data_IF_694112214967
#
_entry.id   IF_694112214967
#
_cell.length_a   1.000
_cell.length_b   1.000
_cell.length_c   1.000
_cell.angle_alpha   90.00
_cell.angle_beta   90.00
_cell.angle_gamma   90.00
#
_symmetry.space_group_name_H-M   'P 1'
#
loop_
_entity.id
_entity.type
_entity.pdbx_description
1 polymer ?
#
# COMPACT_ATOMS: atom_id res chain seq x y z
N UNK A 1 4.78 24.81 -8.16
CA UNK A 1 4.92 24.07 -7.76
C UNK A 1 4.95 23.87 -6.12
N UNK A 2 6.33 24.39 -5.73
CA UNK A 2 6.30 24.34 -3.81
C UNK A 2 5.42 24.80 -2.90
N UNK A 3 4.48 25.88 -3.62
CA UNK A 3 3.35 26.42 -2.92
C UNK A 3 2.22 25.32 -2.74
N UNK A 4 1.48 24.83 -3.84
CA UNK A 4 0.51 23.29 -4.29
C UNK A 4 0.83 22.59 -3.30
N UNK A 5 1.78 21.77 -3.70
CA UNK A 5 2.11 20.48 -3.02
C UNK A 5 2.22 21.01 -1.18
N UNK A 6 2.54 22.10 -0.56
CA UNK A 6 2.35 22.59 0.55
C UNK A 6 0.99 22.58 1.18
N UNK A 7 0.41 23.14 0.20
CA UNK A 7 -1.56 23.04 0.39
C UNK A 7 -1.87 21.70 0.50
N UNK A 8 -1.91 21.09 0.04
CA UNK A 8 -1.98 19.72 -0.09
C UNK A 8 -1.82 18.63 0.68
N UNK A 9 -0.24 18.57 1.26
CA UNK A 9 0.25 18.13 2.54
C UNK A 9 -0.68 18.93 3.85
N UNK A 10 -1.14 19.66 3.71
CA UNK A 10 -1.71 20.46 5.08
C UNK A 10 -3.18 19.51 5.08
N UNK A 11 -3.87 19.18 3.62
CA UNK A 11 -4.59 18.97 3.94
C UNK A 11 -5.62 17.26 4.79
N UNK A 12 -4.26 16.73 4.40
CA UNK A 12 -4.37 15.27 5.23
C UNK A 12 -3.96 15.75 7.06
N UNK A 13 -3.96 16.51 7.07
CA UNK A 13 -3.55 17.42 8.51
C UNK A 13 -4.84 17.25 9.21
N UNK A 14 -5.01 16.54 10.62
CA UNK A 14 -5.83 16.35 11.65
C UNK A 14 -5.72 17.04 12.49
N UNK A 15 -6.60 18.25 12.80
CA UNK A 15 -6.70 19.40 14.03
C UNK A 15 -8.03 18.84 15.13
N UNK A 16 -8.02 17.04 14.89
CA UNK A 16 -8.88 16.51 16.56
C UNK A 16 -8.17 16.53 17.04
N UNK A 17 -8.90 17.14 18.11
CA UNK A 17 -7.98 17.06 19.41
C UNK A 17 -8.18 15.61 20.42
N UNK A 18 -9.68 14.95 20.04
CA UNK A 18 -9.77 13.88 20.38
C UNK A 18 -9.10 12.61 19.79
N UNK A 19 -8.43 13.05 18.40
CA UNK A 19 -8.10 11.93 17.73
C UNK A 19 -6.41 11.86 18.39
N UNK A 20 -5.73 13.20 17.95
CA UNK A 20 -4.37 13.58 18.95
C UNK A 20 -3.93 12.95 20.26
N UNK A 21 -4.92 12.68 21.13
CA UNK A 21 -5.23 12.50 22.38
C UNK A 21 -4.86 11.13 22.34
N UNK A 22 -5.92 10.45 21.72
CA UNK A 22 -6.22 9.39 21.44
C UNK A 22 -4.98 8.60 21.17
N UNK A 23 -4.58 9.20 20.02
CA UNK A 23 -3.16 8.33 18.97
C UNK A 23 -1.93 8.55 20.36
N UNK A 24 -1.85 9.55 20.73
CA UNK A 24 -0.63 10.18 22.18
C UNK A 24 -1.15 9.24 23.19
N UNK A 25 -2.42 8.67 23.92
CA UNK A 25 -2.12 7.77 25.13
C UNK A 25 -2.13 6.78 25.10
N UNK A 26 -2.11 5.70 23.47
CA UNK A 26 -2.46 4.24 23.04
C UNK A 26 -0.78 4.00 22.86
N UNK A 27 0.68 5.28 22.40
CA UNK A 27 1.64 5.32 22.25
C UNK A 27 2.56 5.10 23.40
N UNK A 28 3.41 4.67 23.04
CA UNK A 28 4.88 4.91 24.30
C UNK A 28 5.23 6.11 24.08
N UNK A 29 5.17 6.49 25.74
CA UNK A 29 5.45 5.97 27.05
C UNK A 29 4.30 5.29 27.53
N UNK A 30 2.96 6.02 27.14
CA UNK A 30 1.67 6.75 27.93
C UNK A 30 0.65 5.17 27.83
N UNK A 31 1.15 4.62 27.00
CA UNK A 31 0.32 3.35 26.81
C UNK A 31 0.63 1.92 28.07
N UNK A 32 1.21 2.28 29.20
CA UNK A 32 1.50 1.51 30.17
C UNK A 32 0.13 1.61 30.87
N UNK A 33 -0.13 3.52 31.04
CA UNK A 33 -1.12 4.10 32.43
C UNK A 33 -2.01 3.86 31.41
N UNK A 34 -2.43 3.92 30.13
CA UNK A 34 -3.71 4.12 29.54
C UNK A 34 -4.28 2.40 29.74
N UNK A 35 -3.26 1.73 29.46
CA UNK A 35 -3.65 -0.06 29.13
C UNK A 35 -4.14 -0.18 30.71
N UNK A 36 -3.26 0.13 31.38
CA UNK A 36 -3.78 -0.17 33.41
C UNK A 36 -5.00 0.84 33.96
N UNK A 37 -5.06 2.18 33.44
CA UNK A 37 -6.41 2.88 33.61
C UNK A 37 -7.45 2.66 33.20
N UNK A 38 -7.92 2.15 32.12
CA UNK A 38 -8.94 2.17 31.34
C UNK A 38 -9.31 0.74 30.58
N UNK A 39 -10.01 -0.28 30.96
CA UNK A 39 -10.73 -1.25 30.97
C UNK A 39 -10.86 -1.52 29.32
N UNK A 40 -9.97 -3.20 28.99
CA UNK A 40 -9.74 -3.29 27.12
C UNK A 40 -10.74 -3.18 26.35
N UNK A 41 -12.20 -3.26 26.57
CA UNK A 41 -13.31 -2.95 25.58
C UNK A 41 -13.27 -1.33 25.50
N UNK A 42 -13.53 -0.48 26.35
CA UNK A 42 -13.35 0.65 26.33
C UNK A 42 -12.14 1.68 25.57
N UNK A 43 -11.23 0.81 25.66
CA UNK A 43 -9.80 1.24 25.15
C UNK A 43 -10.41 1.07 23.18
N UNK A 44 -10.27 -0.20 23.13
CA UNK A 44 -10.58 -0.52 21.72
C UNK A 44 -11.79 -0.48 21.50
N UNK A 45 -12.96 0.26 21.88
CA UNK A 45 -14.11 1.05 21.42
C UNK A 45 -13.64 2.58 20.81
N UNK A 46 -12.76 3.33 22.09
CA UNK A 46 -11.81 4.48 22.08
C UNK A 46 -11.02 4.61 20.63
N UNK A 47 -10.58 3.62 20.60
CA UNK A 47 -9.35 3.48 19.48
C UNK A 47 -9.76 3.36 18.02
N UNK A 48 -10.84 2.62 18.16
CA UNK A 48 -12.27 2.29 17.05
C UNK A 48 -12.76 3.51 16.54
N UNK A 49 -13.33 4.23 17.04
CA UNK A 49 -13.67 5.97 17.41
C UNK A 49 -12.77 6.52 16.55
N UNK A 50 -11.58 6.61 17.34
CA UNK A 50 -10.39 7.53 16.17
C UNK A 50 -10.12 7.00 15.09
N UNK A 51 -10.01 5.57 14.90
CA UNK A 51 -9.87 5.43 13.72
C UNK A 51 -10.47 5.72 12.46
N UNK A 52 -11.90 5.22 12.65
CA UNK A 52 -13.06 5.71 11.82
C UNK A 52 -13.41 6.76 11.67
N UNK A 53 -12.77 7.83 12.93
CA UNK A 53 -12.68 9.63 12.35
C UNK A 53 -11.64 9.89 11.20
N UNK A 54 -10.60 9.49 11.20
CA UNK A 54 -8.76 9.56 10.49
C UNK A 54 -9.98 9.17 9.41
N UNK A 55 -9.97 7.54 9.37
CA UNK A 55 -10.76 7.15 7.43
C UNK A 55 -11.78 7.93 7.05
N UNK A 56 -12.70 8.47 8.08
CA UNK A 56 -13.54 9.69 7.26
C UNK A 56 -12.98 10.95 6.66
N UNK A 57 -11.96 11.56 7.39
CA UNK A 57 -11.26 12.75 7.41
C UNK A 57 -10.48 12.14 5.83
N UNK A 58 -9.54 11.22 5.90
CA UNK A 58 -8.70 11.05 4.74
C UNK A 58 -9.53 10.77 3.68
N UNK A 59 -10.60 10.04 3.22
CA UNK A 59 -11.51 9.65 2.16
C UNK A 59 -12.41 11.11 1.64
N UNK A 60 -12.90 12.15 3.23
CA UNK A 60 -13.19 13.27 2.25
C UNK A 60 -11.57 14.25 1.88
N UNK A 61 -10.73 13.94 2.36
CA UNK A 61 -9.76 14.17 1.76
C UNK A 61 -9.44 13.83 0.26
N UNK A 62 -9.46 12.98 0.09
CA UNK A 62 -9.07 12.09 -1.46
C UNK A 62 -10.09 12.34 -2.38
N UNK A 63 -11.52 12.71 -2.18
CA UNK A 63 -12.59 13.33 -3.02
C UNK A 63 -12.50 14.91 -3.27
N UNK A 64 -11.90 15.54 -2.56
CA UNK A 64 -10.95 17.27 -3.00
C UNK A 64 -10.19 16.88 -3.94
N UNK A 65 -9.24 15.77 -3.26
CA UNK A 65 -8.06 15.79 -4.66
C UNK A 65 -8.64 15.19 -5.99
N UNK A 66 -9.57 13.94 -5.99
CA UNK A 66 -10.35 13.43 -7.25
C UNK A 66 -10.74 14.48 -8.25
N UNK A 67 -11.58 15.29 -6.94
CA UNK A 67 -12.66 16.70 -8.20
C UNK A 67 -11.24 17.17 -8.56
N UNK A 68 -9.96 17.44 -8.02
CA UNK A 68 -9.07 18.74 -9.12
C UNK A 68 -8.49 18.08 -9.69
N UNK A 69 -8.41 16.24 -9.46
CA UNK A 69 -7.64 15.62 -10.68
C UNK A 69 -8.85 15.79 -11.82
N UNK A 70 -9.87 15.41 -11.70
CA UNK A 70 -10.96 15.28 -13.29
C UNK A 70 -11.37 16.72 -13.54
N UNK A 71 -10.84 17.49 -12.66
CA UNK A 71 -11.37 19.15 -13.34
C UNK A 71 -9.53 19.59 -14.55
N UNK A 72 -8.53 18.61 -13.93
CA UNK A 72 -6.98 18.68 -14.54
C UNK A 72 -6.54 20.06 -13.74
N UNK A 73 -7.14 20.47 -12.82
CA UNK A 73 -6.09 21.60 -11.81
C UNK A 73 -4.94 20.78 -11.25
N UNK A 74 -4.72 20.08 -10.98
CA UNK A 74 -3.05 18.79 -10.45
C UNK A 74 -2.42 19.31 -12.02
N UNK A 75 -1.19 19.63 -10.94
CA UNK A 75 0.01 19.08 -11.55
C UNK A 75 0.40 17.89 -12.09
N UNK A 76 0.36 17.58 -13.20
CA UNK A 76 1.16 16.25 -13.69
C UNK A 76 2.85 15.92 -12.84
N UNK A 77 2.77 15.00 -12.11
CA UNK A 77 3.98 13.86 -11.59
C UNK A 77 4.54 13.22 -12.95
N UNK A 78 5.26 13.68 -13.50
CA UNK A 78 5.98 13.01 -14.29
C UNK A 78 7.12 11.88 -13.71
N UNK A 79 6.60 10.57 -14.11
CA UNK A 79 7.47 9.29 -13.57
C UNK A 79 7.94 9.12 -14.94
N UNK A 80 9.68 8.84 -14.91
CA UNK A 80 10.04 8.22 -15.97
C UNK A 80 10.74 7.28 -15.94
N UNK A 81 10.07 6.00 -17.22
CA UNK A 81 10.21 4.79 -17.44
C UNK A 81 11.61 4.86 -18.23
N UNK A 82 12.79 4.19 -17.30
CA UNK A 82 14.25 3.82 -17.64
C UNK A 82 14.86 2.51 -18.61
N UNK A 83 13.99 1.60 -18.53
CA UNK A 83 13.90 0.34 -19.34
C UNK A 83 13.16 0.21 -20.66
N UNK A 84 12.99 -0.40 -21.13
CA UNK A 84 12.59 -0.74 -22.55
C UNK A 84 11.83 -2.17 -22.38
N UNK A 85 10.38 -2.72 -21.73
CA UNK A 85 10.33 -3.84 -21.14
C UNK A 85 8.98 -4.01 -22.43
N UNK A 86 8.55 -3.74 -23.53
CA UNK A 86 7.50 -3.99 -24.06
C UNK A 86 7.88 -5.74 -24.25
N UNK A 87 6.03 -5.82 -24.27
CA UNK A 87 5.55 -6.88 -25.00
C UNK A 87 6.01 -8.10 -23.69
N UNK A 88 6.96 -7.80 -22.69
CA UNK A 88 7.12 -8.92 -21.36
C UNK A 88 5.96 -8.64 -20.64
N UNK A 89 5.41 -10.29 -20.02
CA UNK A 89 4.73 -10.22 -18.88
C UNK A 89 5.51 -10.13 -17.88
N UNK A 90 5.04 -9.58 -16.97
CA UNK A 90 6.01 -9.33 -15.59
C UNK A 90 6.14 -9.10 -14.72
N UNK A 91 6.02 -10.03 -13.41
CA UNK A 91 5.86 -9.93 -12.13
C UNK A 91 6.85 -9.06 -10.85
N UNK A 92 6.01 -8.01 -10.82
CA UNK A 92 7.11 -7.07 -10.03
C UNK A 92 7.29 -7.43 -8.06
N UNK A 93 8.23 -7.41 -7.84
CA UNK A 93 8.28 -8.38 -6.43
C UNK A 93 9.99 -6.90 -5.85
N UNK A 94 9.07 -6.94 -4.64
CA UNK A 94 10.31 -5.53 -4.10
C UNK A 94 10.32 -5.90 -2.64
N UNK A 95 12.00 -5.99 -2.45
CA UNK A 95 11.74 -5.98 -1.18
C UNK A 95 13.31 -4.88 -0.56
N UNK A 96 12.98 -3.63 -0.22
CA UNK A 96 14.16 -2.81 0.17
C UNK A 96 16.00 -2.67 0.53
N UNK A 97 15.50 -4.16 1.41
CA UNK A 97 16.91 -4.20 2.19
C UNK A 97 17.52 -5.22 1.44
N UNK A 98 17.02 -5.71 0.08
CA UNK A 98 17.87 -6.50 -0.87
C UNK A 98 17.11 -7.93 -0.78
N UNK A 99 17.64 -8.20 -1.74
CA UNK A 99 17.40 -10.07 -2.09
C UNK A 99 18.34 -11.01 -1.71
N UNK A 100 19.44 -10.49 -0.85
CA UNK A 100 20.10 -11.77 -0.63
C UNK A 100 19.79 -12.32 0.42
N UNK A 101 20.01 -13.84 -0.17
CA UNK A 101 19.68 -15.22 0.26
C UNK A 101 19.91 -15.70 1.73
N UNK A 102 21.01 -15.18 2.66
CA UNK A 102 20.92 -15.16 4.10
C UNK A 102 20.63 -14.16 4.36
N UNK A 103 20.15 -12.39 4.22
CA UNK A 103 19.81 -12.12 4.67
C UNK A 103 17.99 -12.21 4.84
N UNK A 104 17.58 -12.39 3.91
CA UNK A 104 15.97 -12.78 3.78
C UNK A 104 15.48 -13.13 5.03
N UNK A 105 14.38 -12.86 5.59
CA UNK A 105 13.10 -13.49 6.04
C UNK A 105 12.76 -14.44 5.65
N UNK A 106 12.53 -15.57 6.21
CA UNK A 106 11.90 -16.86 5.87
C UNK A 106 10.81 -16.91 5.16
N UNK A 107 9.60 -16.16 5.39
CA UNK A 107 8.78 -16.05 4.61
C UNK A 107 8.71 -15.40 3.55
N UNK A 108 9.61 -14.34 3.17
CA UNK A 108 10.19 -13.74 2.19
C UNK A 108 10.71 -14.45 1.06
N UNK A 109 11.42 -15.45 1.61
CA UNK A 109 11.94 -16.92 0.94
C UNK A 109 10.70 -17.55 0.26
N UNK A 110 9.93 -17.97 0.84
CA UNK A 110 8.72 -19.03 0.67
C UNK A 110 8.32 -18.43 -0.38
N UNK A 111 7.31 -17.37 -0.04
CA UNK A 111 6.44 -16.62 -0.98
C UNK A 111 7.29 -15.99 -2.28
N UNK A 112 8.70 -15.85 -2.24
CA UNK A 112 9.65 -15.75 -3.36
C UNK A 112 9.60 -16.82 -4.33
N UNK A 113 10.22 -17.87 -3.85
CA UNK A 113 10.34 -19.48 -4.31
C UNK A 113 8.75 -19.72 -4.75
N UNK A 114 7.65 -19.22 -4.23
CA UNK A 114 6.37 -19.82 -4.67
C UNK A 114 5.82 -19.03 -5.63
N UNK A 115 6.56 -17.92 -6.11
CA UNK A 115 6.03 -16.94 -7.17
C UNK A 115 6.89 -17.33 -8.57
N UNK A 116 7.96 -18.08 -8.15
CA UNK A 116 9.03 -18.56 -9.14
C UNK A 116 8.52 -19.82 -9.59
N UNK A 117 8.15 -20.49 -9.00
CA UNK A 117 7.31 -22.25 -9.32
C UNK A 117 5.79 -21.97 -10.28
N UNK A 118 5.38 -20.95 -9.22
CA UNK A 118 3.47 -19.88 -10.29
C UNK A 118 3.64 -19.31 -11.29
N UNK A 119 4.88 -18.70 -11.69
CA UNK A 119 5.47 -17.43 -12.85
C UNK A 119 4.45 -17.76 -14.08
N UNK A 120 4.33 -19.26 -14.21
CA UNK A 120 4.01 -19.20 -15.69
C UNK A 120 4.83 -19.01 -16.91
N UNK A 121 4.02 -18.31 -17.89
CA UNK A 121 5.09 -17.25 -18.78
C UNK A 121 5.10 -15.66 -17.99
N UNK A 122 5.49 -15.48 -16.67
CA UNK A 122 5.82 -13.97 -16.40
C UNK A 122 7.41 -14.21 -16.20
N UNK A 123 7.59 -13.30 -16.48
CA UNK A 123 9.02 -13.08 -15.80
C UNK A 123 9.29 -12.22 -14.42
N UNK A 124 9.89 -12.61 -13.42
CA UNK A 124 10.00 -11.95 -12.21
C UNK A 124 10.82 -11.15 -11.73
N UNK A 125 10.50 -10.14 -11.81
CA UNK A 125 11.49 -8.83 -11.43
C UNK A 125 11.65 -8.47 -10.06
N UNK A 126 13.22 -8.66 -9.56
CA UNK A 126 13.02 -8.22 -8.11
C UNK A 126 14.00 -7.19 -8.09
N UNK A 127 13.22 -6.11 -7.00
CA UNK A 127 13.67 -5.00 -6.68
C UNK A 127 14.05 -4.56 -5.69
N UNK A 128 14.78 -3.49 -5.46
CA UNK A 128 15.75 -3.54 -4.10
C UNK A 128 15.92 -2.00 -3.86
N UNK A 129 16.61 -1.68 -2.68
CA UNK A 129 16.96 0.30 -3.18
C UNK A 129 17.93 0.51 -4.06
N UNK A 130 18.80 -0.44 -4.06
CA UNK A 130 19.88 -0.76 -5.21
C UNK A 130 19.61 -0.30 -6.46
N UNK A 131 18.72 -1.15 -6.57
CA UNK A 131 18.22 -1.30 -8.21
C UNK A 131 17.60 -0.68 -9.05
N UNK A 132 16.25 -0.26 -7.84
CA UNK A 132 14.97 0.09 -8.80
C UNK A 132 15.14 1.69 -9.01
N UNK A 133 16.10 2.61 -9.26
CA UNK A 133 17.01 3.32 -10.23
C UNK A 133 16.95 3.30 -11.61
N UNK A 134 17.44 1.42 -11.76
CA UNK A 134 17.70 1.67 -13.43
C UNK A 134 16.03 1.69 -14.11
N UNK A 135 15.32 1.32 -13.19
CA UNK A 135 13.85 1.48 -13.45
C UNK A 135 12.93 2.11 -13.71
N UNK A 136 12.92 3.30 -13.34
CA UNK A 136 12.15 4.71 -12.67
C UNK A 136 12.59 5.19 -12.13
N UNK A 137 12.46 6.90 -13.48
CA UNK A 137 13.21 8.03 -12.14
C UNK A 137 12.45 8.23 -11.54
N UNK A 138 12.04 8.75 -10.07
CA UNK A 138 11.41 9.64 -9.72
C UNK A 138 11.78 11.63 -9.64
N UNK A 139 10.78 12.27 -9.78
CA UNK A 139 10.83 13.85 -9.51
C UNK A 139 12.04 13.80 -8.20
N UNK A 140 12.73 14.95 -8.37
CA UNK A 140 13.48 15.03 -7.17
C UNK A 140 13.17 15.02 -5.78
N UNK A 141 11.73 15.90 -5.72
CA UNK A 141 10.96 15.74 -4.25
C UNK A 141 10.61 14.42 -3.73
N UNK A 142 10.52 13.43 -4.51
CA UNK A 142 10.39 11.99 -3.78
C UNK A 142 11.34 11.55 -3.78
N UNK A 143 12.73 11.97 -4.31
CA UNK A 143 13.79 11.56 -4.08
C UNK A 143 14.54 12.02 -2.67
N UNK A 144 14.20 13.60 -2.26
CA UNK A 144 14.57 14.14 -1.08
C UNK A 144 13.52 13.51 0.15
N UNK A 145 12.24 13.28 -0.28
CA UNK A 145 11.12 12.45 0.95
C UNK A 145 11.97 10.79 1.69
N UNK A 146 12.09 10.05 0.54
CA UNK A 146 12.87 8.95 0.82
C UNK A 146 14.45 9.05 1.79
N UNK A 147 14.70 10.33 1.94
CA UNK A 147 16.12 10.47 2.65
C UNK A 147 15.29 10.73 4.17
N UNK A 148 14.53 11.28 4.47
CA UNK A 148 13.74 11.84 5.74
C UNK A 148 13.85 9.96 6.11
N UNK A 149 14.40 9.89 7.68
CA UNK A 149 14.39 8.85 8.43
C UNK A 149 13.00 8.23 8.68
N UNK A 150 12.24 9.11 8.98
CA UNK A 150 10.80 8.95 9.36
C UNK A 150 9.58 8.30 7.88
N UNK A 151 10.13 8.12 7.00
CA UNK A 151 9.65 7.87 5.76
C UNK A 151 10.11 6.36 5.54
N UNK A 152 9.12 5.34 6.21
CA UNK A 152 9.02 4.34 5.92
C UNK A 152 9.16 3.55 4.67
N UNK A 153 10.18 2.50 4.35
CA UNK A 153 9.84 1.84 3.12
C UNK A 153 8.60 1.35 2.20
N UNK A 154 7.47 0.89 3.67
CA UNK A 154 6.30 0.81 3.04
C UNK A 154 5.51 1.81 2.33
N UNK A 155 5.48 2.88 2.65
CA UNK A 155 5.03 3.85 2.03
C UNK A 155 5.74 4.39 0.59
N UNK A 156 7.16 3.99 0.81
CA UNK A 156 7.68 4.07 -0.54
C UNK A 156 7.50 2.78 -1.20
N UNK A 157 7.05 1.72 -1.11
CA UNK A 157 6.43 0.39 -1.71
C UNK A 157 4.75 0.51 -2.13
N UNK A 158 4.65 1.64 -1.75
CA UNK A 158 3.03 2.01 -2.29
C UNK A 158 2.96 2.90 -3.05
N UNK A 159 4.06 4.41 -3.03
CA UNK A 159 4.08 4.55 -4.52
C UNK A 159 4.98 4.04 -5.52
N UNK A 160 5.86 3.41 -5.23
CA UNK A 160 6.70 2.47 -6.72
C UNK A 160 5.82 1.00 -6.55
N UNK A 161 4.95 0.35 -6.61
CA UNK A 161 4.11 0.03 -6.87
C UNK A 161 3.25 0.43 -7.86
N UNK A 162 2.69 1.94 -7.49
CA UNK A 162 1.80 2.54 -8.85
C UNK A 162 2.84 2.98 -9.90
N UNK A 163 3.74 3.33 -9.81
CA UNK A 163 4.78 3.66 -10.64
C UNK A 163 5.04 3.12 -11.40
N UNK A 164 5.47 1.74 -11.03
CA UNK A 164 5.94 0.76 -12.03
C UNK A 164 4.80 0.16 -12.72
N UNK A 165 3.68 0.31 -12.33
CA UNK A 165 2.79 -0.90 -13.19
C UNK A 165 1.87 0.60 -14.13
N UNK A 166 2.43 1.78 -13.62
CA UNK A 166 1.64 2.80 -14.31
C UNK A 166 2.95 3.43 -15.62
N UNK A 167 3.84 2.79 -15.81
CA UNK A 167 5.54 2.61 -16.64
C UNK A 167 5.11 1.57 -17.71
N UNK A 168 5.04 0.68 -16.55
CA UNK A 168 5.31 -0.64 -17.45
C UNK A 168 4.35 -1.50 -17.71
N UNK A 169 3.33 -1.60 -16.77
CA UNK A 169 1.99 -2.16 -16.20
C UNK A 169 2.74 -3.69 -15.96
N UNK A 170 1.88 -5.08 -16.02
CA UNK A 170 2.43 -6.23 -15.16
C UNK A 170 1.48 -6.60 -13.98
N UNK A 171 2.13 -7.32 -12.97
CA UNK A 171 1.67 -7.98 -11.68
C UNK A 171 2.44 -7.44 -10.58
N UNK A 172 2.11 -6.67 -9.71
CA UNK A 172 2.70 -6.64 -8.65
C UNK A 172 2.02 -7.57 -7.66
N UNK A 173 3.05 -7.86 -7.12
CA UNK A 173 2.96 -8.68 -5.83
C UNK A 173 3.90 -8.69 -4.75
N UNK A 174 3.06 -7.92 -3.44
CA UNK A 174 4.11 -7.76 -2.23
C UNK A 174 5.12 -9.19 -1.85
N UNK A 175 6.58 -8.40 -1.94
CA UNK A 175 7.31 -10.11 -1.51
C UNK A 175 6.93 -11.15 -0.57
N UNK A 176 5.82 -10.82 0.13
CA UNK A 176 5.08 -11.86 1.73
C UNK A 176 3.91 -12.25 0.64
N UNK A 177 3.66 -12.38 -0.36
CA UNK A 177 2.40 -12.76 -0.98
C UNK A 177 3.03 -14.50 -1.28
N UNK A 178 2.17 -15.18 -0.94
CA UNK A 178 2.61 -16.59 -1.56
C UNK A 178 1.65 -16.91 -2.60
N UNK A 179 2.04 -17.42 -3.77
CA UNK A 179 1.44 -17.98 -4.96
C UNK A 179 1.41 -19.83 -4.55
N UNK A 180 -0.24 -19.67 -4.91
CA UNK A 180 -0.83 -21.49 -4.90
C UNK A 180 -0.71 -21.98 -6.23
N UNK A 181 -1.25 -20.54 -7.07
CA UNK A 181 -1.45 -21.79 -8.58
C UNK A 181 -0.81 -20.48 -9.20
N UNK A 182 -0.34 -20.81 -10.52
CA UNK A 182 -0.09 -19.80 -11.93
C UNK A 182 -1.61 -18.78 -11.69
N UNK A 183 -1.31 -17.62 -12.22
CA UNK A 183 -2.23 -16.27 -12.52
C UNK A 183 -2.57 -16.82 -14.10
N UNK A 184 -4.15 -16.93 -13.82
CA UNK A 184 -5.35 -17.49 -15.19
C UNK A 184 -5.11 -16.99 -15.97
N UNK A 185 -5.33 -16.91 -17.33
CA UNK A 185 -5.11 -16.44 -18.79
C UNK A 185 -6.62 -15.04 -18.36
N UNK A 186 -7.53 -15.71 -17.87
CA UNK A 186 -8.73 -14.33 -17.57
C UNK A 186 -8.05 -13.62 -16.53
N UNK A 187 -7.62 -13.65 -15.75
CA UNK A 187 -7.08 -12.60 -14.53
C UNK A 187 -5.96 -11.72 -15.41
N UNK A 188 -5.13 -12.35 -15.70
CA UNK A 188 -3.81 -11.67 -16.65
C UNK A 188 -3.90 -11.01 -17.75
N UNK A 189 -5.48 -10.91 -18.73
CA UNK A 189 -6.17 -10.42 -19.37
C UNK A 189 -6.82 -9.10 -19.17
N UNK A 190 -6.68 -9.00 -17.80
CA UNK A 190 -7.70 -7.99 -17.19
C UNK A 190 -7.00 -6.80 -17.18
N UNK A 191 -7.87 -5.60 -17.68
CA UNK A 191 -7.07 -4.58 -17.56
C UNK A 191 -6.48 -3.53 -16.58
N UNK A 192 -7.54 -3.78 -15.65
CA UNK A 192 -7.08 -3.77 -14.03
C UNK A 192 -7.22 -4.68 -12.93
N UNK A 193 -6.99 -5.16 -12.05
CA UNK A 193 -7.60 -5.90 -11.02
C UNK A 193 -6.90 -5.83 -9.84
N UNK A 194 -7.25 -5.83 -8.75
CA UNK A 194 -7.32 -5.72 -7.18
C UNK A 194 -7.94 -7.05 -6.76
N UNK A 195 -7.63 -7.41 -5.46
CA UNK A 195 -8.50 -8.15 -4.71
C UNK A 195 -9.47 -6.88 -3.67
N UNK A 196 -10.72 -7.53 -3.75
CA UNK A 196 -11.28 -6.62 -2.95
C UNK A 196 -12.56 -7.66 -1.52
N UNK A 197 -12.30 -7.05 -0.94
CA UNK A 197 -13.23 -8.03 0.49
C UNK A 197 -14.67 -8.14 0.01
N UNK A 198 -14.81 -9.22 -0.30
CA UNK A 198 -16.09 -10.08 -0.08
C UNK A 198 -17.18 -9.90 0.78
N UNK A 199 -18.29 -9.01 1.02
CA UNK A 199 -19.13 -9.03 1.91
C UNK A 199 -19.53 -10.49 2.23
N UNK A 200 -19.74 -11.45 1.46
CA UNK A 200 -20.55 -12.73 1.33
C UNK A 200 -19.76 -13.93 2.25
N UNK A 201 -18.49 -13.35 2.57
CA UNK A 201 -17.59 -14.76 2.87
C UNK A 201 -18.52 -15.19 4.05
N UNK A 202 -17.82 -16.31 4.40
CA UNK A 202 -18.64 -17.52 5.47
C UNK A 202 -17.38 -17.66 6.10
N UNK A 203 -17.89 -17.76 7.30
CA UNK A 203 -16.90 -17.53 8.57
C UNK A 203 -15.91 -16.20 8.88
N UNK A 204 -16.27 -15.19 8.39
CA UNK A 204 -16.03 -13.85 8.71
C UNK A 204 -15.91 -13.78 10.74
N UNK A 205 -16.27 -14.28 11.03
CA UNK A 205 -16.30 -14.26 12.47
C UNK A 205 -14.61 -14.89 12.96
N UNK A 206 -14.35 -16.22 12.43
CA UNK A 206 -12.75 -16.69 12.26
C UNK A 206 -11.99 -15.91 11.97
N UNK A 207 -11.87 -15.26 10.97
CA UNK A 207 -11.17 -14.28 10.28
C UNK A 207 -11.02 -12.95 11.05
N UNK A 208 -12.06 -12.43 11.51
CA UNK A 208 -12.10 -11.27 12.47
C UNK A 208 -11.31 -11.55 13.70
N UNK A 209 -11.61 -12.66 14.35
CA UNK A 209 -10.71 -13.52 15.93
C UNK A 209 -9.37 -13.36 15.43
N UNK A 210 -8.86 -13.93 14.36
CA UNK A 210 -7.53 -13.98 13.30
C UNK A 210 -6.55 -12.44 13.36
N UNK A 211 -7.02 -11.69 12.93
CA UNK A 211 -6.48 -10.38 13.09
C UNK A 211 -7.88 -9.48 12.54
N UNK A 212 -8.43 -8.76 13.79
CA UNK A 212 -9.77 -7.97 13.37
C UNK A 212 -9.98 -6.56 12.94
N UNK A 213 -8.37 -5.71 12.73
CA UNK A 213 -7.67 -4.93 12.57
C UNK A 213 -7.92 -5.01 10.74
N UNK A 214 -7.10 -6.19 9.99
CA UNK A 214 -6.98 -6.45 8.86
C UNK A 214 -8.23 -6.89 8.25
N UNK A 215 -8.86 -7.89 8.99
CA UNK A 215 -10.02 -8.23 8.58
C UNK A 215 -11.19 -8.03 9.42
N UNK A 216 -11.81 -6.64 8.64
CA UNK A 216 -13.20 -6.38 9.21
C UNK A 216 -14.02 -5.80 8.47
N UNK A 217 -14.99 -6.03 8.45
CA UNK A 217 -16.53 -6.39 7.49
C UNK A 217 -17.38 -5.15 8.31
N UNK A 218 -17.12 -4.13 9.20
CA UNK A 218 -17.88 -3.39 9.68
C UNK A 218 -17.95 -2.09 8.37
N UNK A 219 -19.17 -2.18 8.10
CA UNK A 219 -19.54 -1.04 7.15
C UNK A 219 -19.83 0.04 7.10
N UNK A 220 -18.81 0.29 8.35
CA UNK A 220 -18.25 1.99 8.55
C UNK A 220 -16.62 1.99 7.68
N UNK A 221 -16.02 1.07 7.98
CA UNK A 221 -14.50 0.84 7.41
C UNK A 221 -14.83 1.47 5.29
N UNK A 222 -13.65 2.20 5.04
CA UNK A 222 -13.49 2.93 3.90
C UNK A 222 -12.40 1.97 3.24
N UNK A 223 -11.59 0.97 3.71
CA UNK A 223 -10.82 0.57 3.07
C UNK A 223 -11.22 -1.01 2.92
N UNK A 224 -11.77 -1.21 1.49
CA UNK A 224 -11.79 -2.65 1.53
C UNK A 224 -10.94 -3.35 0.07
N UNK A 225 -10.58 -2.94 -0.28
CA UNK A 225 -9.30 -3.29 -1.26
C UNK A 225 -7.82 -3.90 -0.64
N UNK A 226 -7.23 -4.57 -1.25
CA UNK A 226 -5.96 -5.20 -1.04
C UNK A 226 -4.89 -4.48 -2.21
N UNK A 227 -3.76 -3.64 -1.70
CA UNK A 227 -2.94 -3.18 -2.48
C UNK A 227 -1.60 -4.14 -2.76
N UNK A 228 -1.59 -5.51 -1.76
CA UNK A 228 -0.21 -6.26 -2.05
C UNK A 228 -0.73 -7.50 -3.23
N UNK A 229 -1.66 -7.44 -3.70
CA UNK A 229 -2.06 -7.56 -5.53
C UNK A 229 -2.31 -6.79 -6.59
N UNK A 230 -1.73 -6.26 -7.34
CA UNK A 230 -2.06 -5.54 -8.64
C UNK A 230 -1.83 -5.71 -9.87
N UNK A 231 -2.73 -6.32 -10.68
CA UNK A 231 -2.66 -6.61 -12.12
C UNK A 231 -3.21 -4.86 -12.81
N UNK A 232 -2.19 -4.61 -13.57
CA UNK A 232 -3.00 -3.50 -14.43
C UNK A 232 -1.71 -3.52 -15.76
N UNK A 233 -2.65 -2.80 -16.89
CA UNK A 233 -2.07 -2.85 -17.79
C UNK A 233 -1.31 -1.47 -17.73
N UNK A 234 -0.33 -1.09 -18.56
CA UNK A 234 0.01 0.45 -18.86
C UNK A 234 -0.34 1.28 -19.02
N UNK A 235 0.04 2.82 -17.89
CA UNK A 235 -1.10 3.40 -18.03
C UNK A 235 -2.64 3.50 -17.62
N UNK A 236 -2.99 2.22 -17.41
CA UNK A 236 -4.39 2.08 -16.50
C UNK A 236 -4.20 2.67 -14.97
N UNK A 237 -3.06 3.02 -14.58
CA UNK A 237 -2.95 3.03 -13.16
C UNK A 237 -3.11 5.03 -12.84
#
# INVERSE_FOLDING_TARGET
>A
MKEAYSSLSNLFSTNSTFFNIIHKVSSKPYKIFYAGLIPKPIRKWLERKADLFQQNHVAHCWKKIISLYIKEELDEIIITPKKDLKDKKIIWQYWGQGWDSESLPDVVKICSRSVQMNKGDYEVIYLDDQNLSEYIEFPDFVNEKRRNVNFRHAFFADLFRLALLKCYGGVWADATILFTTPISEQLGASDFFMFYRNSDVINKAKWQNLNKEYFSWDKKNRVNVLNSFIISKKENV
#
